data_IF_631283531911
#
_entry.id   IF_631283531911
#
_cell.length_a   1.000
_cell.length_b   1.000
_cell.length_c   1.000
_cell.angle_alpha   90.00
_cell.angle_beta   90.00
_cell.angle_gamma   90.00
#
_symmetry.space_group_name_H-M   'P 1'
#
loop_
_entity.id
_entity.type
_entity.pdbx_description
1 polymer ?
#
# COMPACT_ATOMS: atom_id res chain seq x y z
N UNK A 1 63.25 -17.00 18.73
CA UNK A 1 61.99 -16.77 17.78
C UNK A 1 60.70 -16.31 18.37
N UNK A 2 60.19 -15.51 18.73
CA UNK A 2 58.82 -14.68 19.23
C UNK A 2 57.76 -14.93 17.87
N UNK A 3 56.47 -16.35 18.51
CA UNK A 3 55.33 -16.35 17.55
C UNK A 3 54.77 -15.40 17.49
N UNK A 4 53.83 -14.37 17.07
CA UNK A 4 52.91 -13.04 16.95
C UNK A 4 51.85 -14.31 16.77
N UNK A 5 51.02 -14.42 17.67
CA UNK A 5 49.40 -15.07 17.80
C UNK A 5 48.85 -13.78 16.92
N UNK A 6 48.50 -13.47 15.91
CA UNK A 6 47.42 -12.20 15.72
C UNK A 6 45.94 -12.99 16.29
N UNK A 7 45.24 -12.29 16.67
CA UNK A 7 43.70 -12.07 17.22
C UNK A 7 42.99 -11.65 16.02
N UNK A 8 42.50 -12.37 15.32
CA UNK A 8 41.32 -12.07 14.77
C UNK A 8 40.49 -12.17 15.80
N UNK A 9 39.72 -10.35 15.63
CA UNK A 9 38.39 -10.29 16.29
C UNK A 9 37.65 -10.32 14.88
N UNK A 10 36.61 -10.98 15.03
CA UNK A 10 35.47 -11.16 14.24
C UNK A 10 34.36 -10.71 14.85
N UNK A 11 34.44 -9.17 13.68
CA UNK A 11 32.86 -8.30 14.22
C UNK A 11 32.05 -8.66 13.87
N UNK A 12 31.20 -9.75 14.16
CA UNK A 12 29.62 -9.97 14.25
C UNK A 12 28.70 -8.81 14.18
N UNK A 13 28.71 -7.69 12.75
CA UNK A 13 27.64 -7.17 12.76
C UNK A 13 26.11 -7.79 12.56
N UNK A 14 25.29 -7.91 14.49
CA UNK A 14 24.46 -8.12 13.82
C UNK A 14 23.70 -6.40 13.59
N UNK A 15 23.27 -7.52 12.09
CA UNK A 15 21.96 -7.00 11.31
C UNK A 15 20.57 -7.06 12.10
N UNK A 16 20.45 -6.00 13.42
CA UNK A 16 18.83 -6.05 13.75
C UNK A 16 17.64 -5.75 12.62
N UNK A 17 17.80 -6.66 11.71
CA UNK A 17 16.08 -6.23 10.97
C UNK A 17 15.14 -5.85 11.76
N UNK A 18 14.86 -4.59 12.30
CA UNK A 18 13.92 -4.10 13.16
C UNK A 18 12.33 -4.23 11.61
N UNK A 19 11.90 -5.69 11.61
CA UNK A 19 10.93 -5.58 11.07
C UNK A 19 9.63 -4.78 12.71
N UNK A 20 9.45 -3.84 12.09
CA UNK A 20 8.44 -3.35 12.96
C UNK A 20 6.99 -4.08 12.91
N UNK A 21 7.38 -5.23 14.28
CA UNK A 21 5.93 -5.88 14.71
C UNK A 21 4.88 -4.95 14.62
N UNK A 22 3.41 -5.23 13.83
CA UNK A 22 2.22 -4.56 14.77
C UNK A 22 1.88 -5.01 16.18
N UNK A 23 1.74 -4.33 17.21
CA UNK A 23 1.33 -4.98 18.43
C UNK A 23 0.06 -4.83 18.22
N UNK A 24 -0.91 -5.93 18.16
CA UNK A 24 -2.27 -6.17 17.94
C UNK A 24 -3.04 -5.73 18.83
N UNK A 25 -2.63 -5.98 19.99
CA UNK A 25 -2.66 -5.38 21.19
C UNK A 25 -2.95 -3.98 21.73
N UNK A 26 -2.23 -3.31 20.82
CA UNK A 26 -2.28 -1.41 21.03
C UNK A 26 -1.93 -0.94 19.88
N UNK A 27 -3.45 -1.31 19.20
CA UNK A 27 -3.68 -0.37 17.89
C UNK A 27 -3.58 1.35 18.00
N UNK A 28 -3.03 1.14 16.55
CA UNK A 28 -3.49 3.23 16.62
C UNK A 28 -4.53 3.66 16.56
N UNK A 29 -5.55 4.74 16.94
CA UNK A 29 -6.79 5.12 17.17
C UNK A 29 -6.60 5.63 15.72
N UNK A 30 -7.54 5.16 14.76
CA UNK A 30 -7.96 5.49 13.50
C UNK A 30 -9.87 5.88 13.89
N UNK A 31 -10.44 4.87 14.52
CA UNK A 31 -11.86 5.54 14.76
C UNK A 31 -12.16 6.22 15.08
N UNK A 32 -11.90 6.89 16.10
CA UNK A 32 -12.12 8.34 16.96
C UNK A 32 -11.23 9.22 16.73
N UNK A 33 -10.51 9.67 15.18
CA UNK A 33 -10.37 10.78 14.93
C UNK A 33 -11.25 12.24 14.95
N UNK A 34 -10.56 13.19 15.60
CA UNK A 34 -11.28 14.59 16.06
C UNK A 34 -11.19 14.88 14.30
N UNK A 35 -12.49 15.14 13.83
CA UNK A 35 -12.59 15.95 12.44
C UNK A 35 -12.68 17.19 12.87
N UNK A 36 -11.89 18.74 12.12
CA UNK A 36 -12.09 19.81 12.57
C UNK A 36 -13.81 20.24 11.83
N UNK A 37 -14.69 21.10 12.26
CA UNK A 37 -15.72 21.42 11.92
C UNK A 37 -15.83 22.11 10.73
N UNK A 38 -14.74 22.58 10.20
CA UNK A 38 -14.65 22.94 8.83
C UNK A 38 -14.84 21.75 7.70
N UNK A 39 -14.24 20.64 8.07
CA UNK A 39 -14.30 19.53 7.60
C UNK A 39 -16.20 18.88 7.24
N UNK A 40 -17.07 19.01 6.06
CA UNK A 40 -18.19 19.13 6.18
C UNK A 40 -18.30 17.30 5.02
N UNK A 41 -18.13 17.17 4.65
CA UNK A 41 -17.77 15.79 3.64
C UNK A 41 -17.20 14.85 4.78
N UNK A 42 -17.42 13.24 4.13
CA UNK A 42 -17.04 12.47 4.77
C UNK A 42 -17.78 11.14 4.24
N UNK A 43 -16.78 10.43 3.25
CA UNK A 43 -17.19 9.42 2.38
C UNK A 43 -17.05 7.96 3.11
N UNK A 44 -16.87 7.72 4.11
CA UNK A 44 -16.93 6.67 5.20
C UNK A 44 -18.13 6.05 4.82
N UNK A 45 -18.40 4.48 3.88
CA UNK A 45 -19.53 4.31 3.84
C UNK A 45 -20.45 3.93 5.04
N UNK A 46 -21.78 3.40 5.16
CA UNK A 46 -22.12 3.27 6.75
C UNK A 46 -22.46 1.97 6.77
N UNK A 47 -21.74 0.95 5.53
CA UNK A 47 -21.77 -0.69 5.85
C UNK A 47 -19.94 -1.03 5.75
N UNK A 48 -19.18 -0.11 6.08
CA UNK A 48 -17.76 -0.59 5.94
C UNK A 48 -17.18 0.94 7.17
N UNK A 49 -17.86 0.74 7.97
CA UNK A 49 -17.06 2.11 9.14
C UNK A 49 -15.45 1.73 9.06
N UNK A 50 -15.28 2.79 9.77
CA UNK A 50 -13.83 2.98 9.88
C UNK A 50 -13.70 2.29 11.16
N UNK A 51 -12.47 1.09 11.18
CA UNK A 51 -11.45 0.49 13.00
C UNK A 51 -10.57 0.75 12.83
N UNK A 52 -10.01 0.10 14.10
CA UNK A 52 -8.47 0.67 14.15
C UNK A 52 -8.37 -1.23 13.57
N UNK A 53 -8.98 -1.74 13.74
CA UNK A 53 -8.03 -3.56 13.34
C UNK A 53 -8.15 -3.33 11.74
N UNK A 54 -9.18 -2.51 10.82
CA UNK A 54 -9.65 -2.45 9.36
C UNK A 54 -8.64 -1.73 9.09
N UNK A 55 -8.28 -0.48 9.64
CA UNK A 55 -7.44 0.25 9.39
C UNK A 55 -5.70 0.03 9.54
N UNK A 56 -5.43 -0.24 10.37
CA UNK A 56 -4.49 -1.73 10.71
C UNK A 56 -3.95 -2.37 9.46
N UNK A 57 -5.01 -3.32 8.91
CA UNK A 57 -5.14 -4.38 7.91
C UNK A 57 -4.57 -2.92 6.93
N UNK A 58 -5.76 -2.42 6.28
CA UNK A 58 -5.11 -1.64 5.45
C UNK A 58 -3.78 -1.18 4.79
N UNK A 59 -3.33 -0.53 6.11
CA UNK A 59 -1.82 -0.17 6.42
C UNK A 59 -0.91 -0.64 5.95
N UNK A 60 -1.09 -2.09 6.66
CA UNK A 60 -0.25 -3.07 6.14
C UNK A 60 -0.41 -3.55 4.61
N UNK A 61 -1.42 -3.53 4.36
CA UNK A 61 -1.71 -4.38 2.66
C UNK A 61 -1.40 -3.20 1.40
N UNK A 62 -1.15 -1.68 2.29
CA UNK A 62 -0.72 -0.95 1.17
C UNK A 62 0.30 -0.78 1.14
N UNK A 63 1.62 -1.52 2.03
CA UNK A 63 3.09 -1.57 2.20
C UNK A 63 3.79 -2.94 1.77
N UNK A 64 2.14 -4.31 1.49
CA UNK A 64 2.63 -4.98 1.08
C UNK A 64 3.01 -5.89 -0.04
N UNK A 65 4.05 -5.88 -0.89
CA UNK A 65 4.53 -6.03 -2.10
C UNK A 65 3.75 -7.65 -2.62
N UNK A 66 3.41 -8.59 -1.60
CA UNK A 66 2.78 -9.63 -2.13
C UNK A 66 1.68 -9.58 -2.79
N UNK A 67 1.15 -8.58 -2.89
CA UNK A 67 -0.45 -7.77 -3.45
C UNK A 67 -0.06 -7.67 -5.04
N UNK A 68 1.37 -8.04 -5.65
CA UNK A 68 1.70 -7.68 -6.86
C UNK A 68 2.29 -9.28 -7.32
N UNK A 69 1.97 -9.30 -8.59
CA UNK A 69 2.51 -11.31 -8.57
C UNK A 69 4.00 -11.68 -8.88
N UNK A 70 4.74 -10.69 -8.92
CA UNK A 70 6.36 -11.11 -8.81
C UNK A 70 7.24 -10.44 -7.66
N UNK A 71 5.91 -10.04 -6.67
CA UNK A 71 5.84 -9.22 -4.93
C UNK A 71 7.03 -8.06 -5.54
N UNK A 72 6.94 -7.14 -6.40
CA UNK A 72 7.93 -6.23 -6.67
C UNK A 72 7.06 -5.26 -5.65
N UNK A 73 5.76 -5.08 -6.13
CA UNK A 73 5.15 -3.87 -6.23
C UNK A 73 4.24 -3.47 -5.31
N UNK A 74 4.08 -2.47 -4.04
CA UNK A 74 2.92 -2.26 -3.78
C UNK A 74 2.09 -1.36 -3.59
N UNK A 75 1.14 -0.75 -3.34
CA UNK A 75 0.34 0.53 -3.21
C UNK A 75 1.65 1.82 -2.91
N UNK A 76 2.40 1.55 -1.96
CA UNK A 76 3.46 2.46 -1.66
C UNK A 76 4.45 2.83 -2.06
N UNK A 77 4.98 1.85 -3.37
CA UNK A 77 5.45 2.04 -4.93
C UNK A 77 4.72 3.02 -5.33
N UNK A 78 3.82 3.62 -5.91
CA UNK A 78 3.10 4.60 -6.70
C UNK A 78 2.42 5.50 -5.70
N UNK A 79 2.34 5.39 -4.34
CA UNK A 79 1.87 6.52 -3.59
C UNK A 79 2.70 6.97 -2.67
N UNK A 80 3.85 7.53 -2.75
CA UNK A 80 4.56 7.80 -1.67
C UNK A 80 4.23 8.71 -0.85
N UNK A 81 4.19 8.76 0.68
CA UNK A 81 3.68 9.55 1.56
C UNK A 81 4.25 10.89 1.93
N UNK A 82 5.63 10.82 1.46
CA UNK A 82 6.48 12.20 1.20
C UNK A 82 6.14 12.91 -0.05
N UNK A 83 4.95 12.54 -0.82
CA UNK A 83 4.86 13.06 -1.97
C UNK A 83 3.27 13.32 -1.65
N UNK A 84 2.64 13.40 -0.83
CA UNK A 84 1.00 13.31 -0.48
C UNK A 84 0.41 12.25 -1.04
N UNK A 85 1.23 11.05 -0.87
CA UNK A 85 0.71 9.98 -1.44
C UNK A 85 0.52 9.57 -2.45
N UNK A 86 0.87 10.17 -3.38
CA UNK A 86 1.51 10.07 -5.07
C UNK A 86 2.79 9.79 -5.78
N UNK A 87 3.18 10.15 -6.86
CA UNK A 87 4.40 9.90 -7.44
C UNK A 87 5.16 10.78 -7.60
N UNK A 88 6.27 10.42 -8.17
CA UNK A 88 7.50 11.54 -8.29
C UNK A 88 7.45 11.87 -10.21
N UNK A 89 7.23 10.65 -10.42
CA UNK A 89 7.45 10.06 -11.69
C UNK A 89 5.96 10.34 -12.55
N UNK A 90 5.94 11.13 -14.25
CA UNK A 90 4.47 10.77 -14.65
C UNK A 90 3.88 9.73 -14.88
N UNK A 91 4.72 8.89 -15.19
CA UNK A 91 3.86 7.89 -15.33
C UNK A 91 4.59 6.64 -14.09
N UNK A 92 4.00 6.20 -13.46
CA UNK A 92 4.49 4.84 -12.07
C UNK A 92 4.80 3.86 -13.14
N UNK A 93 5.83 2.91 -12.32
CA UNK A 93 6.65 1.81 -12.83
C UNK A 93 5.66 0.49 -12.36
N UNK A 94 4.90 -0.18 -13.12
CA UNK A 94 4.44 -1.73 -12.56
C UNK A 94 5.03 -2.90 -13.07
N UNK A 95 4.30 -4.29 -12.25
CA UNK A 95 5.21 -5.61 -13.06
C UNK A 95 6.02 -5.72 -14.69
N UNK A 96 4.49 -5.32 -15.36
CA UNK A 96 4.43 -5.37 -16.64
C UNK A 96 4.77 -3.80 -17.53
N UNK A 97 5.43 -3.29 -16.83
CA UNK A 97 5.76 -2.24 -17.84
C UNK A 97 5.42 -0.80 -16.93
N UNK A 98 4.80 0.51 -17.80
CA UNK A 98 4.77 1.82 -17.11
C UNK A 98 2.71 2.08 -16.92
N UNK A 99 2.58 2.54 -16.19
CA UNK A 99 0.98 3.22 -15.85
C UNK A 99 0.70 4.46 -17.05
N UNK A 100 -0.25 4.20 -17.66
CA UNK A 100 -0.74 4.99 -18.83
C UNK A 100 -0.71 6.51 -18.29
N UNK A 101 -0.97 6.43 -16.70
CA UNK A 101 -1.82 8.11 -16.13
C UNK A 101 -0.53 8.09 -14.95
N UNK A 102 -0.20 9.63 -14.42
CA UNK A 102 0.34 10.00 -13.32
C UNK A 102 -0.76 8.84 -12.06
N UNK A 103 0.09 9.06 -11.18
CA UNK A 103 -0.66 8.08 -9.78
C UNK A 103 -1.53 9.45 -8.49
N UNK A 104 -2.63 9.33 -8.59
CA UNK A 104 -3.61 10.24 -7.68
C UNK A 104 -3.33 10.69 -6.66
N UNK A 105 -2.70 11.44 -6.02
CA UNK A 105 -2.55 11.70 -4.56
C UNK A 105 -3.90 11.28 -3.84
N UNK A 106 -3.48 10.77 -2.93
CA UNK A 106 -4.79 9.79 -1.93
C UNK A 106 -4.56 10.61 -0.40
N UNK A 107 -4.05 11.99 -0.06
CA UNK A 107 -3.82 12.80 1.16
C UNK A 107 -5.39 12.81 1.43
N UNK A 108 -6.32 13.29 2.17
CA UNK A 108 -7.55 13.56 2.67
C UNK A 108 -8.70 12.90 1.69
N UNK A 109 -8.65 11.88 1.03
CA UNK A 109 -9.27 11.27 -0.24
C UNK A 109 -10.99 11.01 0.92
N UNK A 110 -10.66 10.49 1.97
CA UNK A 110 -12.55 9.91 3.10
C UNK A 110 -13.36 11.75 3.07
N UNK A 111 -12.33 12.95 2.55
CA UNK A 111 -13.01 14.01 2.92
C UNK A 111 -13.02 14.97 1.29
N UNK A 112 -12.94 14.22 0.53
CA UNK A 112 -13.22 14.64 -0.62
C UNK A 112 -14.50 14.77 -1.23
N UNK A 113 -15.05 15.90 -1.86
CA UNK A 113 -16.26 16.00 -2.65
C UNK A 113 -16.81 15.12 -4.04
N UNK A 114 -15.69 14.59 -4.38
CA UNK A 114 -15.53 13.73 -5.07
C UNK A 114 -15.77 11.76 -4.96
N UNK A 115 -16.91 11.21 -4.83
CA UNK A 115 -16.69 9.79 -4.08
C UNK A 115 -16.05 9.02 -5.22
N UNK A 116 -16.24 9.30 -6.35
CA UNK A 116 -15.68 8.41 -7.45
C UNK A 116 -14.14 8.40 -7.28
N UNK A 117 -13.61 7.45 -8.14
CA UNK A 117 -12.32 7.22 -8.49
C UNK A 117 -11.48 7.01 -9.86
N UNK A 118 -9.94 7.56 -9.48
CA UNK A 118 -9.38 7.45 -10.67
C UNK A 118 -9.77 8.87 -11.86
N UNK A 119 -8.77 9.12 -12.74
CA UNK A 119 -8.92 10.57 -13.37
C UNK A 119 -10.24 10.41 -14.61
N UNK A 120 -10.99 9.25 -15.03
CA UNK A 120 -11.66 9.14 -15.00
C UNK A 120 -12.99 8.46 -14.71
N UNK A 121 -12.87 8.76 -13.77
CA UNK A 121 -13.86 8.23 -12.39
C UNK A 121 -14.90 7.19 -12.53
N UNK A 122 -14.16 5.90 -13.26
CA UNK A 122 -14.76 4.18 -13.52
C UNK A 122 -15.25 3.65 -11.91
N UNK A 123 -14.16 4.29 -10.90
CA UNK A 123 -14.45 3.38 -9.82
C UNK A 123 -15.66 4.19 -8.87
N UNK A 124 -16.46 3.28 -8.69
CA UNK A 124 -17.35 4.11 -7.65
C UNK A 124 -17.30 4.30 -6.67
N UNK A 125 -16.36 3.94 -6.08
CA UNK A 125 -16.45 3.99 -4.57
C UNK A 125 -14.54 4.05 -4.38
N UNK A 126 -13.74 4.21 -3.04
CA UNK A 126 -12.80 4.05 -2.68
C UNK A 126 -12.43 2.74 -2.80
N UNK A 127 -13.23 1.65 -2.14
CA UNK A 127 -13.29 0.34 -1.97
C UNK A 127 -13.14 -0.16 -3.09
N UNK A 128 -14.22 -0.05 -4.46
CA UNK A 128 -14.04 -0.39 -5.64
C UNK A 128 -12.79 -0.04 -5.83
N UNK A 129 -11.98 1.19 -5.97
CA UNK A 129 -10.79 1.52 -6.71
C UNK A 129 -9.78 0.60 -6.14
N UNK A 130 -9.48 0.29 -4.67
CA UNK A 130 -8.56 -0.15 -3.99
C UNK A 130 -7.93 -1.84 -4.83
N UNK A 131 -9.08 -2.63 -5.25
CA UNK A 131 -8.70 -3.81 -5.69
C UNK A 131 -8.22 -3.53 -7.57
N UNK A 132 -8.91 -2.55 -8.19
CA UNK A 132 -8.69 -1.99 -9.65
C UNK A 132 -7.15 -2.39 -9.94
N UNK A 133 -5.83 -1.70 -9.05
CA UNK A 133 -4.46 -1.67 -9.52
C UNK A 133 -4.14 -3.67 -9.14
N UNK A 134 -4.73 -3.70 -8.59
CA UNK A 134 -3.78 -5.53 -8.33
C UNK A 134 -4.41 -6.34 -9.26
N UNK A 135 -5.63 -5.86 -9.84
CA UNK A 135 -5.99 -6.74 -10.47
C UNK A 135 -5.83 -6.00 -12.41
N UNK A 136 -5.15 -4.92 -12.28
CA UNK A 136 -4.29 -4.97 -13.74
C UNK A 136 -3.24 -5.34 -14.35
N UNK A 137 -3.27 -5.94 -15.41
CA UNK A 137 -1.93 -6.68 -15.51
C UNK A 137 -0.41 -5.59 -16.24
N UNK A 138 -0.60 -4.07 -15.80
CA UNK A 138 0.22 -3.76 -15.91
C UNK A 138 0.85 -3.32 -14.83
N UNK A 139 0.31 -2.90 -13.73
CA UNK A 139 0.16 -2.38 -12.19
C UNK A 139 0.82 -3.59 -11.45
N UNK A 140 -0.04 -3.93 -11.08
CA UNK A 140 0.48 -5.69 -9.57
C UNK A 140 0.07 -7.08 -10.65
N UNK A 141 -0.98 -6.93 -11.75
CA UNK A 141 -0.74 -8.19 -12.76
C UNK A 141 -1.67 -9.54 -12.00
N UNK A 142 -2.55 -9.29 -11.76
CA UNK A 142 -3.60 -10.42 -10.89
C UNK A 142 -4.82 -9.83 -12.03
N UNK A 143 -4.47 -10.22 -12.94
CA UNK A 143 -5.79 -9.82 -14.46
C UNK A 143 -6.38 -10.86 -14.66
N UNK A 144 -5.60 -11.96 -14.60
CA UNK A 144 -6.82 -13.06 -14.92
C UNK A 144 -6.26 -13.54 -16.82
N UNK A 145 -5.93 -12.32 -17.16
CA UNK A 145 -5.73 -12.44 -18.81
C UNK A 145 -3.97 -12.63 -18.83
N UNK A 146 -4.11 -12.83 -20.02
CA UNK A 146 -2.54 -12.52 -20.69
C UNK A 146 -1.72 -13.87 -20.21
N UNK A 147 -2.33 -14.65 -19.30
CA UNK A 147 -1.31 -15.93 -18.40
C UNK A 147 -1.35 -15.55 -17.27
N UNK A 148 -1.59 -14.35 -16.44
CA UNK A 148 -1.71 -13.89 -15.30
C UNK A 148 -2.75 -14.76 -14.91
N UNK A 149 -2.16 -15.04 -13.27
CA UNK A 149 -3.44 -15.78 -11.98
C UNK A 149 -4.36 -14.06 -11.96
N UNK A 150 -5.45 -14.67 -10.86
CA UNK A 150 -6.79 -13.43 -10.95
C UNK A 150 -6.70 -13.41 -9.67
N UNK A 151 -7.63 -12.27 -9.04
CA UNK A 151 -7.82 -11.54 -7.80
C UNK A 151 -8.03 -12.91 -6.61
N UNK A 152 -8.95 -13.73 -7.27
CA UNK A 152 -9.29 -14.88 -6.33
C UNK A 152 -8.26 -16.08 -6.11
N UNK A 153 -7.27 -15.85 -6.71
CA UNK A 153 -5.85 -16.80 -7.11
C UNK A 153 -4.57 -16.29 -5.70
N UNK A 154 -5.05 -14.62 -5.67
CA UNK A 154 -4.74 -13.71 -4.71
C UNK A 154 -4.49 -13.93 -3.53
N UNK A 155 -6.01 -13.95 -3.08
CA UNK A 155 -6.55 -14.52 -2.27
C UNK A 155 -6.46 -15.30 -1.20
N UNK A 156 -6.22 -16.55 -2.29
CA UNK A 156 -5.78 -17.65 -1.68
C UNK A 156 -4.27 -17.70 -1.12
N UNK A 157 -3.32 -17.05 -1.44
CA UNK A 157 -2.32 -16.86 -1.38
C UNK A 157 -1.80 -15.88 0.05
N UNK A 158 -2.52 -14.94 0.50
CA UNK A 158 -2.22 -14.31 1.19
C UNK A 158 -3.07 -15.02 2.61
#
# INVERSE_FOLDING_TARGET
MRRKTLLTVAVISSLVLIAGTVDLNNLLNYEDQNTPSYVIEDNTPQDNEISDEGATLGRILFYDKKLSKDNTIACASCHLQEYAFGDTALVSTGVNGVTARHSMRLVNARYSDEVRAFWDERAVSFEDQASQPIQDHVEMGYSGTSGDADFEDLIVEL
#
